data_IF_755882147684
#
_entry.id   IF_755882147684
#
_cell.length_a   1.000
_cell.length_b   1.000
_cell.length_c   1.000
_cell.angle_alpha   90.00
_cell.angle_beta   90.00
_cell.angle_gamma   90.00
#
_symmetry.space_group_name_H-M   'P 1'
#
loop_
_entity.id
_entity.type
_entity.pdbx_description
1 polymer ?
#
# COMPACT_ATOMS: atom_id res chain seq x y z
N UNK A 1 1.77 14.03 -0.53
CA UNK A 1 1.89 13.83 1.05
C UNK A 1 2.49 12.63 1.46
N UNK A 2 2.96 12.72 2.57
CA UNK A 2 3.45 10.92 2.94
C UNK A 2 3.36 11.48 4.41
N UNK A 3 3.59 10.41 5.41
CA UNK A 3 3.44 10.47 7.13
C UNK A 3 4.97 10.08 7.23
N UNK A 4 5.82 10.93 8.41
CA UNK A 4 6.96 10.69 8.45
C UNK A 4 7.53 10.49 9.71
N UNK A 5 8.39 9.55 10.45
CA UNK A 5 8.54 9.18 11.71
C UNK A 5 9.43 9.51 12.29
N UNK A 6 9.89 10.26 13.17
CA UNK A 6 11.06 11.37 13.38
C UNK A 6 11.28 11.17 14.77
N UNK A 7 12.96 10.48 15.19
CA UNK A 7 13.44 10.22 16.27
C UNK A 7 13.60 11.60 16.99
N UNK A 8 12.91 11.93 18.32
CA UNK A 8 12.83 13.24 19.22
C UNK A 8 13.60 12.64 20.41
N UNK A 9 14.45 12.68 20.29
CA UNK A 9 15.72 12.20 21.53
C UNK A 9 14.80 11.43 22.39
N UNK A 10 15.03 11.80 23.39
CA UNK A 10 14.38 10.77 25.06
C UNK A 10 13.13 11.22 24.68
N UNK A 11 12.46 12.01 24.04
CA UNK A 11 10.80 11.66 23.95
C UNK A 11 10.30 11.37 22.95
N UNK A 12 9.01 10.52 22.88
CA UNK A 12 8.15 9.90 21.75
C UNK A 12 8.58 10.62 20.28
N UNK A 13 8.82 9.01 19.32
CA UNK A 13 8.99 9.83 18.02
C UNK A 13 8.12 10.94 17.12
N UNK A 14 8.43 11.74 16.95
CA UNK A 14 7.18 12.84 16.08
C UNK A 14 6.44 12.33 14.78
N UNK A 15 5.44 12.18 14.69
CA UNK A 15 4.89 11.98 13.62
C UNK A 15 4.20 12.79 12.96
N UNK A 16 4.52 13.37 11.57
CA UNK A 16 4.67 14.61 10.81
C UNK A 16 4.06 14.18 9.73
N UNK A 17 2.94 14.90 9.26
CA UNK A 17 2.31 15.23 7.46
C UNK A 17 3.27 16.10 6.99
N UNK A 18 4.22 15.35 5.86
CA UNK A 18 4.91 16.11 4.96
C UNK A 18 4.46 16.38 3.32
N UNK A 19 5.10 16.90 2.98
CA UNK A 19 5.06 16.94 1.42
C UNK A 19 6.18 16.84 0.62
N UNK A 20 6.97 16.66 -0.66
CA UNK A 20 7.88 16.89 -1.23
C UNK A 20 7.85 18.24 -2.52
N UNK A 21 8.06 18.82 -2.35
CA UNK A 21 7.70 20.09 -3.02
C UNK A 21 9.33 20.43 -3.94
N UNK A 22 9.30 21.08 -5.33
CA UNK A 22 10.77 21.38 -6.08
C UNK A 22 11.08 22.63 -6.07
N UNK A 23 12.38 23.39 -5.53
CA UNK A 23 12.62 24.65 -5.65
C UNK A 23 13.60 24.29 -6.63
N UNK A 24 13.31 25.14 -8.27
CA UNK A 24 14.48 24.74 -9.04
C UNK A 24 15.02 23.42 -9.20
N UNK A 25 16.40 23.09 -9.12
CA UNK A 25 17.12 21.87 -9.38
C UNK A 25 16.58 20.89 -7.93
N UNK A 26 16.15 21.35 -6.50
CA UNK A 26 16.40 20.53 -5.74
C UNK A 26 15.05 20.24 -5.44
N UNK A 27 14.68 18.95 -4.15
CA UNK A 27 13.54 18.44 -4.19
C UNK A 27 13.93 18.59 -2.72
N UNK A 28 12.58 19.51 -1.84
CA UNK A 28 12.68 19.79 -0.45
C UNK A 28 11.47 18.73 0.27
N UNK A 29 11.40 18.88 1.40
CA UNK A 29 10.14 18.18 2.33
C UNK A 29 9.70 19.62 3.04
N UNK A 30 8.23 19.89 3.08
CA UNK A 30 8.11 20.65 3.72
C UNK A 30 7.16 20.26 4.92
N UNK A 31 7.25 20.00 6.06
CA UNK A 31 6.34 20.07 7.24
C UNK A 31 4.48 20.59 7.00
N UNK A 32 3.78 19.91 7.06
CA UNK A 32 2.38 20.27 6.96
C UNK A 32 1.60 20.48 8.29
N UNK A 33 1.47 19.08 8.89
CA UNK A 33 1.27 18.87 9.84
C UNK A 33 1.85 18.00 11.04
N UNK A 34 1.72 18.54 12.38
CA UNK A 34 2.58 17.30 13.39
C UNK A 34 1.20 16.59 14.22
N UNK A 35 1.53 15.58 13.04
CA UNK A 35 0.14 14.21 13.97
C UNK A 35 0.51 13.39 15.42
N UNK A 36 1.17 13.81 15.92
CA UNK A 36 2.23 12.88 17.39
C UNK A 36 0.94 12.74 18.44
N UNK A 37 -0.28 13.91 18.40
CA UNK A 37 -0.93 13.23 19.42
C UNK A 37 -1.87 12.86 18.73
N UNK A 38 -2.53 12.21 17.99
CA UNK A 38 -3.46 11.70 17.21
C UNK A 38 -3.40 10.15 17.50
N UNK A 39 -4.46 9.18 17.39
CA UNK A 39 -4.76 8.09 18.10
C UNK A 39 -4.01 7.20 16.33
N UNK A 40 -3.09 5.73 16.91
CA UNK A 40 -2.25 5.29 16.07
C UNK A 40 -3.47 4.46 14.78
N UNK A 41 -4.36 4.78 15.80
CA UNK A 41 -5.41 3.93 14.27
C UNK A 41 -5.97 5.13 13.07
N UNK A 42 -5.57 6.81 13.93
CA UNK A 42 -5.99 7.18 12.85
C UNK A 42 -5.18 7.72 11.58
N UNK A 43 -3.89 7.26 12.22
CA UNK A 43 -2.82 7.79 11.45
C UNK A 43 -2.40 6.50 10.49
N UNK A 44 -2.95 5.13 11.18
CA UNK A 44 -2.88 4.11 9.98
C UNK A 44 -4.15 4.48 8.95
N UNK A 45 -5.17 4.94 9.02
CA UNK A 45 -6.03 5.35 8.26
C UNK A 45 -5.61 6.36 7.28
N UNK A 46 -4.75 7.22 7.88
CA UNK A 46 -4.26 8.00 6.71
C UNK A 46 -3.11 7.65 5.95
N UNK A 47 -2.68 6.96 6.35
CA UNK A 47 -1.36 6.13 5.87
C UNK A 47 -1.80 5.67 4.22
N UNK A 48 -3.12 4.73 4.92
CA UNK A 48 -3.90 3.80 3.91
C UNK A 48 -4.65 5.20 2.65
N UNK A 49 -4.88 5.71 3.04
CA UNK A 49 -5.77 7.23 2.23
C UNK A 49 -4.64 7.89 1.19
N UNK A 50 -3.52 8.06 1.90
CA UNK A 50 -2.09 8.23 1.45
C UNK A 50 -1.32 8.16 0.10
N UNK A 51 -1.46 6.21 0.33
CA UNK A 51 -0.96 5.70 -0.34
C UNK A 51 -2.22 5.53 -1.77
N UNK A 52 -3.26 6.08 -1.45
CA UNK A 52 -4.15 5.62 -2.91
C UNK A 52 -5.22 4.64 -2.78
N UNK A 53 -5.28 4.06 -1.21
CA UNK A 53 -6.38 3.27 -0.40
C UNK A 53 -7.76 4.20 -0.06
N UNK A 54 -8.64 3.48 -0.21
CA UNK A 54 -9.74 3.96 0.09
C UNK A 54 -9.76 3.53 1.74
N UNK A 55 -10.10 4.76 2.49
CA UNK A 55 -10.54 4.18 3.73
C UNK A 55 -12.17 3.87 3.63
N UNK A 56 -12.59 2.62 3.52
CA UNK A 56 -13.84 2.40 3.67
C UNK A 56 -14.67 2.41 4.76
N UNK A 57 -15.61 3.06 5.18
CA UNK A 57 -16.26 3.45 6.45
C UNK A 57 -16.44 2.31 6.30
N UNK A 58 -16.63 1.85 7.71
CA UNK A 58 -17.57 0.35 8.41
C UNK A 58 -16.55 -0.41 7.96
N UNK A 59 -16.70 -1.23 9.22
CA UNK A 59 -15.91 -2.58 9.85
C UNK A 59 -16.25 -3.82 8.84
N UNK A 60 -16.78 -4.03 7.82
CA UNK A 60 -17.20 -4.62 7.17
C UNK A 60 -17.13 -4.52 5.49
N UNK A 61 -15.93 -4.47 5.23
CA UNK A 61 -15.57 -5.57 3.55
C UNK A 61 -13.99 -5.76 4.41
N UNK A 62 -13.89 -6.81 4.81
CA UNK A 62 -13.20 -8.23 4.62
C UNK A 62 -13.71 -8.74 3.55
N UNK A 63 -12.75 -8.71 2.37
CA UNK A 63 -13.04 -9.02 0.87
C UNK A 63 -13.30 -10.60 1.69
N UNK A 64 -14.30 -11.68 1.11
CA UNK A 64 -14.73 -12.80 1.81
C UNK A 64 -14.10 -13.12 0.03
N UNK A 65 -13.65 -14.02 0.16
CA UNK A 65 -13.59 -14.81 -1.26
C UNK A 65 -13.97 -16.17 -0.76
N UNK A 66 -15.35 -15.77 -1.88
CA UNK A 66 -16.81 -16.67 -2.03
C UNK A 66 -16.46 -17.95 -2.62
N UNK A 67 -15.70 -18.25 -3.37
CA UNK A 67 -15.22 -19.13 -4.19
C UNK A 67 -13.67 -19.43 -4.70
N UNK A 68 -12.96 -19.84 -4.10
CA UNK A 68 -11.78 -19.94 -5.75
C UNK A 68 -12.05 -20.39 -6.79
N UNK A 69 -12.18 -20.33 -8.03
CA UNK A 69 -12.03 -21.23 -8.84
C UNK A 69 -11.09 -22.38 -8.56
N UNK A 70 -11.67 -23.54 -9.20
CA UNK A 70 -10.51 -24.54 -8.43
C UNK A 70 -9.32 -24.54 -9.74
N UNK A 71 -7.95 -23.92 -9.51
CA UNK A 71 -6.77 -23.49 -10.55
C UNK A 71 -6.32 -25.13 -10.95
N UNK A 72 -6.78 -25.99 -10.76
CA UNK A 72 -6.41 -27.67 -10.76
C UNK A 72 -6.36 -28.06 -12.49
N UNK A 73 -7.49 -27.52 -12.85
CA UNK A 73 -8.05 -27.69 -14.23
C UNK A 73 -6.29 -27.13 -15.09
N UNK A 74 -6.09 -25.27 -14.44
CA UNK A 74 -5.68 -24.85 -15.25
C UNK A 74 -3.88 -25.44 -14.92
N UNK A 75 -3.77 -25.95 -14.16
CA UNK A 75 -2.54 -26.19 -13.20
C UNK A 75 -2.19 -27.76 -13.96
N UNK A 76 -3.01 -28.20 -14.51
CA UNK A 76 -3.06 -29.53 -15.26
C UNK A 76 -3.31 -28.93 -16.32
N UNK A 77 -3.79 -28.51 -17.59
CA UNK A 77 -3.39 -28.32 -18.59
C UNK A 77 -2.32 -27.24 -19.19
N UNK A 78 -1.79 -26.17 -18.27
CA UNK A 78 -0.04 -25.78 -18.28
C UNK A 78 1.15 -26.89 -18.33
N UNK A 79 0.50 -27.63 -17.19
CA UNK A 79 1.63 -28.86 -17.28
C UNK A 79 1.68 -29.60 -18.14
N UNK A 80 0.74 -29.97 -18.77
CA UNK A 80 0.58 -30.98 -20.07
C UNK A 80 1.58 -30.19 -21.03
N UNK A 81 1.12 -28.65 -21.41
CA UNK A 81 1.47 -27.76 -22.45
C UNK A 81 2.95 -27.95 -22.37
N UNK A 82 3.75 -27.81 -21.13
CA UNK A 82 4.86 -27.94 -20.62
C UNK A 82 5.73 -28.93 -21.16
N UNK A 83 4.95 -30.16 -20.56
CA UNK A 83 5.06 -31.76 -21.20
C UNK A 83 5.50 -31.80 -22.60
N UNK A 84 4.97 -30.70 -23.73
CA UNK A 84 4.61 -31.71 -24.83
C UNK A 84 5.28 -30.68 -25.41
N UNK A 85 6.12 -29.43 -24.78
CA UNK A 85 7.09 -28.23 -25.47
C UNK A 85 6.14 -27.65 -26.29
N UNK A 86 4.83 -27.25 -26.11
CA UNK A 86 4.09 -25.88 -26.45
C UNK A 86 3.85 -24.68 -26.22
N UNK A 87 5.32 -24.14 -27.20
CA UNK A 87 5.51 -22.60 -26.73
C UNK A 87 3.75 -22.01 -26.84
N UNK A 88 3.56 -21.16 -26.20
CA UNK A 88 2.15 -20.03 -26.45
C UNK A 88 3.12 -18.64 -27.26
N UNK A 89 3.28 -18.15 -28.56
CA UNK A 89 3.48 -16.82 -29.53
C UNK A 89 2.09 -16.52 -29.42
N UNK A 90 2.15 -15.33 -28.26
CA UNK A 90 1.00 -14.51 -28.25
C UNK A 90 1.41 -13.64 -29.25
N UNK A 91 0.48 -13.76 -30.40
CA UNK A 91 0.33 -12.25 -31.23
C UNK A 91 -0.56 -11.34 -30.50
#
# INVERSE_FOLDING_TARGET
>A
MFIDVVPNGRSAPAVLLRESFREGRKVHKRTIANLSQMPPALIDGLRALLAGGAVVGGAYHSLEIRRSLPHGHVAAALGMMRKLECEFSLN
#
